data_IF_934261324120
#
_entry.id   IF_934261324120
#
_cell.length_a   1.000
_cell.length_b   1.000
_cell.length_c   1.000
_cell.angle_alpha   90.00
_cell.angle_beta   90.00
_cell.angle_gamma   90.00
#
_symmetry.space_group_name_H-M   'P 1'
#
loop_
_entity.id
_entity.type
_entity.pdbx_description
1 polymer ?
#
# COMPACT_ATOMS: atom_id res chain seq x y z
N UNK A 1 69.87 -12.78 -3.73
CA UNK A 1 70.63 -11.43 -3.47
C UNK A 1 69.85 -10.49 -3.64
N UNK A 2 70.10 -9.25 -2.97
CA UNK A 2 69.83 -8.19 -3.17
C UNK A 2 69.15 -7.21 -3.96
N UNK A 3 67.52 -7.17 -3.14
CA UNK A 3 67.61 -5.62 -2.72
C UNK A 3 67.03 -4.21 -3.50
N UNK A 4 66.15 -3.40 -2.86
CA UNK A 4 65.54 -2.43 -3.37
C UNK A 4 64.59 -2.08 -4.63
N UNK A 5 63.55 -1.37 -4.47
CA UNK A 5 62.93 -0.19 -3.26
C UNK A 5 61.85 0.46 -4.26
N UNK A 6 60.85 0.23 -3.13
CA UNK A 6 59.80 1.68 -2.71
C UNK A 6 59.64 2.42 -3.47
N UNK A 7 58.46 2.79 -3.78
CA UNK A 7 58.03 4.43 -3.68
C UNK A 7 56.69 4.20 -3.49
N UNK A 8 55.94 5.04 -1.83
CA UNK A 8 54.61 4.96 -2.01
C UNK A 8 54.31 6.32 -1.64
N UNK A 9 53.02 6.99 -2.20
CA UNK A 9 52.43 8.68 -2.26
C UNK A 9 51.18 8.81 -1.35
N UNK A 10 51.81 9.04 -0.34
CA UNK A 10 50.77 9.43 0.82
C UNK A 10 50.73 10.96 0.57
N UNK A 11 49.25 11.11 0.73
CA UNK A 11 48.54 12.40 0.87
C UNK A 11 47.66 12.45 2.28
N UNK A 12 48.67 14.04 2.54
CA UNK A 12 48.43 14.15 3.92
C UNK A 12 46.63 15.00 4.07
N UNK A 13 46.67 15.38 5.45
CA UNK A 13 45.62 15.64 6.26
C UNK A 13 45.63 17.33 6.18
N UNK A 14 44.61 18.27 5.94
CA UNK A 14 44.21 19.74 6.13
C UNK A 14 43.07 19.74 7.32
N UNK A 15 43.05 19.54 7.99
CA UNK A 15 42.10 20.07 9.38
C UNK A 15 42.33 21.53 9.65
N UNK A 16 40.75 22.22 9.13
CA UNK A 16 40.44 23.46 9.57
C UNK A 16 39.50 23.46 10.74
N UNK A 17 39.37 24.03 11.70
CA UNK A 17 38.82 24.07 12.64
C UNK A 17 38.07 25.55 12.95
N UNK A 18 36.99 25.80 13.05
CA UNK A 18 36.72 27.10 13.36
C UNK A 18 35.58 27.32 13.95
N UNK A 19 36.06 27.76 15.56
CA UNK A 19 35.40 27.88 16.95
C UNK A 19 35.29 29.06 16.99
N UNK A 20 33.74 30.16 16.84
CA UNK A 20 33.54 31.19 17.68
C UNK A 20 32.19 31.56 17.91
N UNK A 21 31.90 31.63 18.96
CA UNK A 21 30.59 31.94 19.25
C UNK A 21 30.26 33.18 20.22
N UNK A 22 29.14 34.03 19.49
CA UNK A 22 28.22 34.34 20.97
C UNK A 22 27.17 34.42 20.13
N UNK A 23 26.49 34.42 21.15
CA UNK A 23 25.49 35.03 21.51
C UNK A 23 24.00 35.67 21.96
N UNK A 24 23.16 35.45 22.53
CA UNK A 24 22.43 36.49 22.83
C UNK A 24 21.14 37.51 21.85
N UNK A 25 20.45 37.54 21.86
CA UNK A 25 18.79 38.13 22.31
C UNK A 25 17.83 38.17 22.29
N UNK A 26 16.55 37.94 22.47
CA UNK A 26 15.35 37.94 22.32
C UNK A 26 15.10 39.44 22.16
N UNK A 27 13.82 39.92 21.45
CA UNK A 27 12.66 40.62 22.64
C UNK A 27 10.80 39.90 22.05
N UNK A 28 10.53 39.45 23.32
CA UNK A 28 9.15 40.17 23.10
C UNK A 28 9.07 41.25 24.23
N UNK A 29 8.49 41.99 24.36
CA UNK A 29 6.95 41.86 24.43
C UNK A 29 6.08 43.51 23.52
N UNK A 30 4.67 43.46 23.33
CA UNK A 30 3.78 43.91 24.01
C UNK A 30 2.22 43.45 23.77
N UNK A 31 1.37 43.57 24.29
CA UNK A 31 0.12 43.25 24.31
C UNK A 31 -0.95 44.68 24.11
N UNK A 32 -1.65 44.70 23.23
CA UNK A 32 -3.00 45.91 23.63
C UNK A 32 -3.92 45.43 22.77
N UNK A 33 -5.24 44.96 23.69
CA UNK A 33 -6.29 45.42 23.61
C UNK A 33 -7.12 45.96 22.23
N UNK A 34 -8.37 45.09 22.21
CA UNK A 34 -9.48 45.37 23.21
C UNK A 34 -10.30 46.78 22.54
N UNK A 35 -11.70 45.97 22.07
CA UNK A 35 -12.58 47.30 21.24
C UNK A 35 -13.91 46.45 20.85
N UNK A 36 -15.13 46.28 21.95
CA UNK A 36 -16.50 46.10 20.79
C UNK A 36 -16.72 46.82 19.71
N UNK A 37 -17.95 45.84 19.05
CA UNK A 37 -18.70 46.40 18.31
C UNK A 37 -19.07 45.89 17.15
N UNK A 38 -20.38 46.02 16.66
CA UNK A 38 -21.88 45.39 16.61
C UNK A 38 -22.53 45.14 15.73
N UNK A 39 -23.93 44.56 16.03
CA UNK A 39 -24.73 44.55 15.09
C UNK A 39 -25.12 45.28 14.11
N UNK A 40 -25.90 44.36 12.94
CA UNK A 40 -27.02 44.95 12.33
C UNK A 40 -27.08 44.72 10.44
N UNK A 41 -28.08 44.71 10.27
CA UNK A 41 -28.43 44.36 8.53
C UNK A 41 -29.11 43.45 7.74
N UNK A 42 -30.03 43.10 7.92
CA UNK A 42 -30.96 42.73 7.26
C UNK A 42 -31.64 43.25 5.95
N UNK A 43 -31.75 43.17 5.06
CA UNK A 43 -32.63 43.54 3.64
C UNK A 43 -33.08 42.82 3.11
N UNK A 44 -33.84 43.05 1.97
CA UNK A 44 -35.28 41.99 1.12
C UNK A 44 -35.32 42.62 0.02
N UNK A 45 -36.10 41.91 -0.70
CA UNK A 45 -36.28 42.03 -1.85
C UNK A 45 -35.28 40.70 -3.06
N UNK A 46 -36.35 39.94 -3.77
CA UNK A 46 -37.74 40.22 -4.53
C UNK A 46 -37.56 40.02 -6.05
N UNK A 47 -38.60 39.34 -6.63
CA UNK A 47 -39.05 39.31 -8.25
C UNK A 47 -38.07 38.67 -8.78
N UNK A 48 -38.53 37.73 -10.09
CA UNK A 48 -40.06 37.33 -10.21
C UNK A 48 -39.79 36.26 -11.53
N UNK A 49 -40.51 35.50 -11.84
CA UNK A 49 -41.73 35.01 -12.00
C UNK A 49 -41.92 34.24 -13.68
N UNK A 50 -42.79 33.33 -13.90
CA UNK A 50 -42.73 32.48 -14.81
C UNK A 50 -42.32 31.42 -14.80
N UNK A 51 -43.20 29.80 -15.39
CA UNK A 51 -44.76 30.29 -15.10
C UNK A 51 -45.21 29.00 -16.35
N UNK A 52 -45.61 27.77 -15.87
CA UNK A 52 -46.77 26.98 -16.55
C UNK A 52 -46.06 26.43 -17.92
N UNK A 53 -46.09 24.73 -17.90
CA UNK A 53 -47.14 24.10 -18.60
C UNK A 53 -46.98 23.70 -19.76
N UNK A 54 -47.55 22.31 -20.48
CA UNK A 54 -47.97 20.93 -20.05
C UNK A 54 -47.66 20.36 -21.10
N UNK A 55 -47.89 18.67 -20.78
CA UNK A 55 -47.81 17.77 -22.06
C UNK A 55 -48.27 16.02 -21.90
N UNK A 56 -49.24 15.92 -21.69
CA UNK A 56 -49.71 14.29 -20.94
C UNK A 56 -49.96 13.03 -22.20
N UNK A 57 -49.73 11.76 -21.72
CA UNK A 57 -50.38 10.40 -22.69
C UNK A 57 -48.89 9.79 -22.99
N UNK A 58 -49.04 8.54 -22.21
CA UNK A 58 -49.74 7.64 -22.25
C UNK A 58 -49.86 6.63 -23.90
N UNK A 59 -50.19 5.17 -23.93
CA UNK A 59 -49.83 4.09 -22.75
C UNK A 59 -49.81 2.87 -23.46
N UNK A 60 -49.44 1.61 -22.62
CA UNK A 60 -49.73 0.54 -22.98
C UNK A 60 -48.89 -0.23 -22.93
N UNK A 61 -48.79 -2.05 -22.02
CA UNK A 61 -50.30 -2.14 -21.73
C UNK A 61 -49.76 -3.98 -21.27
N UNK A 62 -50.57 -4.43 -19.94
CA UNK A 62 -50.59 -5.60 -19.58
C UNK A 62 -49.65 -7.05 -20.64
N UNK A 63 -49.32 -7.95 -19.58
CA UNK A 63 -50.20 -8.52 -18.33
C UNK A 63 -49.79 -10.05 -17.63
N UNK A 64 -49.73 -9.98 -16.36
CA UNK A 64 -50.23 -11.56 -15.95
C UNK A 64 -49.22 -11.92 -15.57
N UNK A 65 -48.63 -12.50 -14.07
CA UNK A 65 -49.06 -13.57 -13.04
C UNK A 65 -48.23 -14.98 -13.58
N UNK A 66 -48.12 -15.65 -12.09
CA UNK A 66 -48.57 -15.41 -11.08
C UNK A 66 -47.53 -16.85 -10.49
N UNK A 67 -47.60 -16.83 -9.00
CA UNK A 67 -47.10 -17.81 -7.93
C UNK A 67 -45.68 -18.19 -7.76
N UNK A 68 -45.05 -18.01 -6.47
CA UNK A 68 -46.17 -18.37 -5.52
C UNK A 68 -45.57 -19.25 -4.11
N UNK A 69 -45.91 -18.95 -3.07
CA UNK A 69 -45.13 -18.94 -1.59
C UNK A 69 -45.60 -20.68 -1.34
N UNK A 70 -44.79 -21.17 -0.36
CA UNK A 70 -44.81 -21.32 0.78
C UNK A 70 -44.25 -22.84 1.25
N UNK A 71 -43.55 -22.39 2.68
CA UNK A 71 -43.71 -23.58 3.73
C UNK A 71 -42.34 -24.68 3.55
N UNK A 72 -41.50 -24.03 4.53
CA UNK A 72 -41.28 -24.47 5.87
C UNK A 72 -40.92 -26.24 6.47
N UNK A 73 -39.36 -26.39 7.10
CA UNK A 73 -39.53 -27.48 8.58
C UNK A 73 -39.15 -28.57 8.31
N UNK A 74 -38.20 -29.14 8.91
CA UNK A 74 -37.83 -30.04 9.82
C UNK A 74 -36.99 -30.99 9.79
N UNK A 75 -35.91 -31.66 11.19
CA UNK A 75 -35.42 -32.83 10.62
C UNK A 75 -33.97 -32.28 11.31
N UNK A 76 -33.88 -33.25 12.92
CA UNK A 76 -32.56 -32.98 13.70
C UNK A 76 -32.15 -34.52 14.05
N UNK A 77 -30.92 -35.04 14.28
CA UNK A 77 -30.19 -36.07 14.49
C UNK A 77 -29.77 -37.15 13.68
N UNK A 78 -28.15 -37.68 14.02
CA UNK A 78 -27.53 -37.69 15.16
C UNK A 78 -27.06 -39.34 15.12
N UNK A 79 -25.34 -38.87 16.05
CA UNK A 79 -24.86 -40.41 15.98
C UNK A 79 -23.53 -40.70 15.48
N UNK A 80 -22.56 -40.20 15.15
CA UNK A 80 -21.87 -41.19 15.95
C UNK A 80 -21.24 -42.65 15.49
N UNK A 81 -19.90 -42.88 15.48
CA UNK A 81 -19.39 -44.00 15.63
C UNK A 81 -17.79 -43.75 15.60
N UNK A 82 -16.75 -44.28 16.60
CA UNK A 82 -15.19 -44.37 16.29
C UNK A 82 -14.46 -45.53 16.18
N UNK A 83 -14.18 -45.45 15.46
CA UNK A 83 -12.83 -47.20 15.86
C UNK A 83 -11.45 -46.55 15.11
N UNK A 84 -10.85 -47.35 15.62
CA UNK A 84 -9.49 -47.22 15.56
C UNK A 84 -8.38 -48.22 15.26
N UNK A 85 -7.41 -47.99 14.08
CA UNK A 85 -6.41 -49.53 13.68
C UNK A 85 -5.13 -48.98 12.94
N UNK A 86 -4.27 -48.65 13.80
CA UNK A 86 -2.55 -48.15 13.14
C UNK A 86 -1.60 -49.73 12.83
N UNK A 87 -0.89 -49.07 12.39
CA UNK A 87 0.34 -49.91 11.94
C UNK A 87 1.95 -49.00 10.86
N UNK A 88 2.67 -49.46 11.73
CA UNK A 88 3.75 -48.21 11.24
C UNK A 88 3.74 -48.89 9.26
N UNK A 89 4.90 -48.02 8.49
CA UNK A 89 4.83 -48.21 7.29
C UNK A 89 6.05 -47.16 6.93
N UNK A 90 7.04 -47.34 7.34
CA UNK A 90 8.11 -46.53 6.91
C UNK A 90 8.57 -46.38 5.09
N UNK A 91 8.27 -45.13 4.77
CA UNK A 91 8.44 -44.60 3.57
C UNK A 91 8.67 -43.15 3.23
N UNK A 92 9.94 -42.79 2.97
CA UNK A 92 10.46 -41.55 2.76
C UNK A 92 9.09 -40.53 2.07
N UNK A 93 8.49 -39.49 2.48
CA UNK A 93 7.87 -39.27 1.78
C UNK A 93 8.23 -37.32 1.23
N UNK A 94 8.49 -37.55 -0.12
CA UNK A 94 8.50 -36.11 -0.64
C UNK A 94 7.53 -35.45 0.45
N UNK A 95 8.19 -34.36 0.31
CA UNK A 95 7.05 -32.91 0.88
C UNK A 95 6.09 -32.93 0.00
N UNK A 96 4.95 -33.15 0.36
CA UNK A 96 3.34 -32.72 -0.49
C UNK A 96 3.51 -31.13 0.00
N UNK A 97 3.92 -30.97 -1.24
CA UNK A 97 3.37 -29.50 -1.54
C UNK A 97 1.91 -28.84 -1.16
N UNK A 98 1.56 -27.80 -0.25
CA UNK A 98 0.73 -26.97 -0.11
C UNK A 98 -0.04 -26.05 -1.40
N UNK A 99 -0.54 -26.92 -1.98
CA UNK A 99 -1.82 -26.44 -3.35
C UNK A 99 -1.12 -25.01 -4.01
N UNK A 100 -0.11 -24.84 -3.79
CA UNK A 100 0.29 -23.98 -4.58
C UNK A 100 1.41 -23.58 -5.73
N UNK A 101 1.59 -24.57 -5.73
CA UNK A 101 3.09 -25.09 -7.23
C UNK A 101 4.07 -24.35 -6.52
N UNK A 102 4.35 -23.46 -5.61
CA UNK A 102 5.37 -22.67 -4.85
C UNK A 102 5.94 -23.63 -4.13
N UNK A 103 7.41 -23.73 -3.99
CA UNK A 103 8.70 -24.27 -2.91
C UNK A 103 8.57 -24.07 -1.38
N UNK A 104 8.25 -24.86 -0.96
CA UNK A 104 8.24 -24.60 0.78
C UNK A 104 9.81 -23.57 1.20
N UNK A 105 10.72 -24.16 0.89
CA UNK A 105 12.06 -23.16 1.24
C UNK A 105 12.41 -21.88 -0.04
N UNK A 106 12.18 -20.68 0.64
CA UNK A 106 12.88 -19.55 0.09
C UNK A 106 14.14 -19.83 -0.77
N UNK A 107 15.03 -20.74 -0.50
CA UNK A 107 16.53 -20.32 -1.26
C UNK A 107 15.84 -21.71 -2.62
N UNK A 108 14.68 -22.49 -3.07
CA UNK A 108 14.20 -22.77 -3.82
C UNK A 108 13.18 -21.88 -4.88
N UNK A 109 13.00 -20.55 -4.45
CA UNK A 109 12.24 -19.72 -4.83
C UNK A 109 12.62 -19.24 -6.20
N UNK A 110 14.16 -19.23 -6.38
CA UNK A 110 14.68 -18.90 -7.27
C UNK A 110 15.22 -16.77 -7.05
N UNK A 111 14.80 -16.43 -5.75
CA UNK A 111 15.24 -14.98 -5.38
C UNK A 111 17.09 -14.98 -5.13
N UNK A 112 17.48 -15.86 -4.68
CA UNK A 112 19.15 -16.42 -4.33
C UNK A 112 19.81 -17.25 -5.21
N UNK A 113 20.89 -16.91 -5.89
CA UNK A 113 21.66 -18.16 -5.78
C UNK A 113 22.54 -18.60 -4.61
N UNK A 114 23.00 -18.06 -3.81
CA UNK A 114 23.41 -18.40 -2.57
C UNK A 114 22.67 -17.55 -1.97
N UNK A 115 21.90 -18.45 -0.65
CA UNK A 115 21.16 -17.58 0.36
C UNK A 115 21.76 -16.93 1.35
N UNK A 116 22.85 -17.94 1.78
CA UNK A 116 23.39 -17.90 2.89
C UNK A 116 24.48 -16.95 2.98
N UNK A 117 24.60 -15.74 1.47
CA UNK A 117 26.08 -15.23 1.34
C UNK A 117 24.89 -13.62 0.66
N UNK A 118 23.52 -13.91 0.87
CA UNK A 118 22.42 -13.21 -0.14
C UNK A 118 22.72 -12.41 -1.28
N UNK A 119 23.17 -14.03 -2.11
CA UNK A 119 23.75 -13.01 -3.24
C UNK A 119 22.32 -13.70 -3.93
N UNK A 120 21.88 -12.89 -4.82
CA UNK A 120 20.82 -12.89 -5.88
C UNK A 120 21.21 -13.59 -6.97
N UNK A 121 19.87 -14.27 -6.90
CA UNK A 121 19.69 -15.53 -8.97
C UNK A 121 20.00 -14.24 -9.81
N UNK A 122 20.37 -14.96 -11.30
CA UNK A 122 20.61 -13.97 -12.11
C UNK A 122 19.10 -13.62 -12.42
N UNK A 123 19.13 -12.28 -13.68
CA UNK A 123 17.56 -11.72 -13.33
C UNK A 123 16.86 -11.15 -12.37
N UNK A 124 17.13 -10.93 -11.20
CA UNK A 124 16.77 -10.75 -10.35
C UNK A 124 17.19 -8.97 -10.03
N UNK A 125 16.24 -8.10 -10.18
CA UNK A 125 17.02 -7.21 -9.74
C UNK A 125 16.07 -6.25 -8.52
N UNK A 126 17.16 -5.92 -7.47
CA UNK A 126 16.62 -4.94 -6.43
C UNK A 126 15.54 -3.93 -6.90
N UNK A 127 14.53 -3.57 -6.39
CA UNK A 127 13.86 -2.00 -6.04
C UNK A 127 13.33 -1.77 -5.53
N UNK A 128 12.31 -0.12 -4.39
CA UNK A 128 11.77 0.06 -3.92
C UNK A 128 10.74 1.16 -4.65
N UNK A 129 9.36 0.91 -4.04
CA UNK A 129 8.26 2.21 -4.29
C UNK A 129 9.31 3.40 -3.60
N UNK A 130 9.09 4.72 -4.64
CA UNK A 130 9.19 5.78 -4.27
C UNK A 130 8.35 6.15 -2.28
N UNK A 131 7.18 5.59 -2.34
CA UNK A 131 5.96 5.54 -1.01
C UNK A 131 6.03 4.46 -0.63
N UNK A 132 6.48 4.16 0.42
CA UNK A 132 6.38 2.99 1.23
C UNK A 132 4.95 2.47 2.15
N UNK A 133 4.81 1.36 1.82
CA UNK A 133 3.78 0.42 3.05
C UNK A 133 4.58 0.88 4.68
N UNK A 134 3.52 1.18 5.02
CA UNK A 134 3.99 1.22 6.71
C UNK A 134 3.47 -0.13 7.24
N UNK A 135 4.67 -0.54 8.30
CA UNK A 135 4.10 -2.22 8.90
C UNK A 135 5.19 -2.32 9.96
N UNK A 136 4.75 -1.81 10.90
CA UNK A 136 4.84 -1.39 12.59
C UNK A 136 6.79 -1.20 12.81
N UNK A 137 7.30 -0.61 11.93
CA UNK A 137 8.45 -0.52 11.83
C UNK A 137 9.50 -1.04 10.88
N UNK A 138 8.89 -2.24 10.58
CA UNK A 138 9.59 -2.70 9.83
C UNK A 138 10.42 -2.88 8.65
N UNK A 139 11.35 -2.28 8.46
CA UNK A 139 12.52 -2.22 7.05
C UNK A 139 12.19 -3.14 5.95
N UNK A 140 12.21 -2.60 4.68
CA UNK A 140 11.76 -3.55 3.74
C UNK A 140 12.94 -3.80 2.38
N UNK A 141 13.32 -4.70 2.16
CA UNK A 141 14.14 -4.97 0.92
C UNK A 141 12.86 -5.22 -0.08
N UNK A 142 12.82 -5.30 -1.32
CA UNK A 142 12.17 -5.74 -2.04
C UNK A 142 13.04 -6.02 -3.60
N UNK A 143 12.35 -6.84 -4.77
CA UNK A 143 13.36 -7.89 -5.75
C UNK A 143 12.21 -8.21 -6.91
N UNK A 144 12.40 -7.58 -7.80
CA UNK A 144 11.59 -8.51 -8.88
C UNK A 144 12.42 -9.10 -9.82
N UNK A 145 12.03 -10.20 -10.33
CA UNK A 145 12.11 -11.17 -11.91
C UNK A 145 10.86 -10.82 -12.82
N UNK A 146 11.51 -10.32 -13.61
CA UNK A 146 10.67 -10.07 -15.40
C UNK A 146 11.40 -11.46 -15.99
N UNK A 147 10.78 -12.15 -16.87
CA UNK A 147 10.88 -13.49 -17.81
C UNK A 147 11.75 -12.57 -18.62
N UNK A 148 12.83 -13.12 -19.33
CA UNK A 148 13.94 -12.72 -19.66
C UNK A 148 12.47 -12.39 -21.71
N UNK A 149 13.07 -11.57 -22.18
CA UNK A 149 12.52 -11.18 -23.15
C UNK A 149 10.94 -10.23 -23.19
N UNK A 150 10.17 -10.87 -22.08
CA UNK A 150 8.97 -10.24 -21.54
C UNK A 150 8.90 -8.76 -21.49
N UNK A 151 7.49 -8.22 -21.72
CA UNK A 151 7.33 -6.52 -21.60
C UNK A 151 6.12 -6.82 -20.46
N UNK A 152 5.80 -5.72 -19.64
CA UNK A 152 4.69 -5.31 -18.59
C UNK A 152 3.88 -4.58 -19.26
N UNK A 153 2.69 -5.20 -19.72
CA UNK A 153 1.32 -4.28 -20.11
C UNK A 153 1.50 -2.79 -19.76
N UNK A 154 1.77 -1.80 -20.50
CA UNK A 154 1.32 -0.52 -19.48
C UNK A 154 0.41 0.06 -20.84
N UNK A 155 -0.43 -0.36 -21.54
CA UNK A 155 -1.38 0.09 -22.50
C UNK A 155 -2.25 0.93 -21.21
N UNK A 156 -2.11 0.43 -19.78
CA UNK A 156 -2.76 1.45 -18.35
C UNK A 156 -2.29 1.50 -18.23
N UNK A 157 -1.90 2.90 -17.54
CA UNK A 157 -0.45 3.39 -16.73
C UNK A 157 -0.86 2.94 -15.90
N UNK A 158 -1.81 3.55 -15.22
CA UNK A 158 -2.48 3.72 -13.89
C UNK A 158 -2.45 1.88 -13.18
N UNK A 159 -3.05 0.73 -14.02
CA UNK A 159 -3.05 -0.30 -14.02
C UNK A 159 -2.26 -1.63 -14.70
N UNK A 160 -0.42 -1.53 -14.59
CA UNK A 160 0.27 -2.24 -15.41
C UNK A 160 -0.50 -3.88 -15.23
N UNK A 161 0.19 -4.31 -15.92
CA UNK A 161 -0.73 -5.72 -16.34
C UNK A 161 0.66 -6.76 -16.87
N UNK A 162 1.32 -7.73 -15.89
CA UNK A 162 2.54 -8.24 -15.49
C UNK A 162 2.84 -9.37 -16.38
N UNK A 163 3.75 -9.78 -17.19
CA UNK A 163 3.77 -11.41 -17.88
C UNK A 163 3.98 -12.51 -16.95
N UNK A 164 3.30 -13.66 -17.51
CA UNK A 164 3.22 -14.98 -16.85
C UNK A 164 4.91 -14.98 -16.40
N UNK A 165 5.35 -15.69 -15.21
CA UNK A 165 6.08 -15.68 -14.83
C UNK A 165 7.45 -15.02 -13.97
N UNK A 166 6.06 -13.37 -13.89
CA UNK A 166 6.56 -12.62 -12.93
C UNK A 166 6.83 -12.58 -11.68
N UNK A 167 8.11 -12.27 -10.80
CA UNK A 167 8.01 -12.81 -9.39
C UNK A 167 8.15 -11.42 -8.54
N UNK A 168 7.88 -10.94 -7.61
CA UNK A 168 8.59 -10.32 -6.98
C UNK A 168 8.30 -10.52 -5.60
N UNK A 169 9.40 -10.75 -4.39
CA UNK A 169 9.74 -10.66 -3.27
C UNK A 169 10.30 -9.51 -2.15
N UNK A 170 9.55 -9.35 -1.00
CA UNK A 170 9.64 -8.06 -0.30
C UNK A 170 9.67 -9.14 1.46
N UNK A 171 11.32 -8.83 1.56
CA UNK A 171 12.06 -8.95 2.67
C UNK A 171 11.62 -8.11 3.98
N UNK A 172 10.92 -8.72 4.93
CA UNK A 172 10.48 -7.18 6.30
C UNK A 172 11.69 -8.11 7.30
N UNK A 173 12.30 -6.93 7.75
CA UNK A 173 13.30 -6.92 8.82
C UNK A 173 12.86 -5.99 10.06
N UNK A 174 12.65 -6.36 10.68
CA UNK A 174 12.20 -6.16 12.73
C UNK A 174 13.23 -6.11 13.29
N UNK A 175 13.75 -5.62 14.43
CA UNK A 175 14.57 -5.77 15.44
C UNK A 175 16.08 -5.83 15.09
N UNK A 176 16.63 -5.96 14.21
CA UNK A 176 17.53 -6.32 12.99
C UNK A 176 17.85 -7.73 12.74
N UNK A 177 16.55 -8.67 13.07
CA UNK A 177 16.05 -9.54 12.33
C UNK A 177 15.61 -9.81 11.02
N UNK A 178 16.05 -10.20 9.92
CA UNK A 178 14.76 -10.92 9.32
C UNK A 178 14.01 -11.62 9.69
N UNK A 179 12.85 -11.35 9.61
CA UNK A 179 11.31 -12.30 9.96
C UNK A 179 10.93 -12.66 8.96
N UNK A 180 10.56 -12.24 7.69
CA UNK A 180 9.33 -12.83 6.52
C UNK A 180 10.30 -12.52 5.34
N UNK A 181 10.13 -13.22 4.25
CA UNK A 181 10.15 -13.29 3.12
C UNK A 181 9.00 -13.07 2.35
N UNK A 182 8.16 -12.62 1.68
CA UNK A 182 6.76 -12.69 1.09
C UNK A 182 6.83 -12.76 -0.48
N UNK A 183 6.91 -13.81 -1.23
CA UNK A 183 6.79 -13.85 -2.48
C UNK A 183 5.21 -13.97 -3.16
N UNK A 184 5.52 -13.01 -4.03
CA UNK A 184 3.80 -13.24 -4.94
C UNK A 184 4.91 -13.41 -6.71
N UNK A 185 3.91 -14.42 -7.10
CA UNK A 185 3.99 -15.26 -8.44
C UNK A 185 3.10 -15.28 -9.16
N UNK A 186 3.38 -14.62 -10.75
CA UNK A 186 2.22 -14.89 -11.88
C UNK A 186 2.61 -16.48 -12.56
N UNK A 187 1.23 -17.07 -12.27
CA UNK A 187 2.13 -18.22 -12.70
C UNK A 187 1.53 -18.82 -14.37
N UNK A 188 1.42 -20.16 -14.53
CA UNK A 188 1.35 -20.54 -16.07
C UNK A 188 0.19 -20.23 -17.01
N UNK A 189 -0.88 -20.44 -15.60
CA UNK A 189 -2.41 -19.94 -16.13
C UNK A 189 -2.73 -18.85 -15.85
N UNK A 190 -1.86 -17.65 -15.53
CA UNK A 190 -2.03 -16.40 -15.43
C UNK A 190 -2.83 -15.74 -14.09
N UNK A 191 -2.76 -16.97 -13.13
CA UNK A 191 -3.20 -16.49 -11.81
C UNK A 191 -2.07 -16.31 -11.18
N UNK A 192 -1.95 -15.98 -9.19
CA UNK A 192 -0.94 -15.50 -8.78
C UNK A 192 -0.91 -16.31 -7.12
N UNK A 193 0.07 -17.08 -6.97
CA UNK A 193 0.29 -17.49 -5.55
C UNK A 193 0.88 -16.61 -4.80
N UNK A 194 0.61 -16.54 -3.33
CA UNK A 194 1.10 -15.79 -2.65
C UNK A 194 1.37 -16.36 -1.37
N UNK A 195 2.81 -15.97 -1.00
CA UNK A 195 3.42 -17.27 0.35
C UNK A 195 4.38 -16.53 0.72
N UNK A 196 4.42 -15.96 2.50
CA UNK A 196 4.99 -15.99 3.07
C UNK A 196 5.67 -16.75 3.76
N UNK A 197 7.46 -16.59 3.88
CA UNK A 197 8.29 -17.86 4.52
C UNK A 197 8.58 -16.94 5.44
N UNK A 198 8.71 -17.90 7.18
CA UNK A 198 9.65 -17.68 7.86
C UNK A 198 10.81 -17.92 8.02
N UNK A 199 11.57 -16.72 8.42
CA UNK A 199 13.25 -16.69 8.26
C UNK A 199 13.72 -17.83 9.83
N UNK A 200 14.71 -18.52 9.98
CA UNK A 200 15.40 -19.52 10.75
C UNK A 200 16.08 -18.11 11.84
N UNK A 201 16.06 -18.53 12.68
CA UNK A 201 17.54 -18.09 13.70
C UNK A 201 18.71 -17.84 13.02
N UNK A 202 19.27 -19.10 12.87
CA UNK A 202 20.43 -19.18 11.56
C UNK A 202 20.57 -17.56 10.60
N UNK A 203 19.28 -17.29 10.25
CA UNK A 203 19.51 -16.70 9.24
C UNK A 203 19.85 -17.06 8.03
N UNK A 204 19.73 -18.27 7.89
CA UNK A 204 20.17 -18.60 6.71
C UNK A 204 19.37 -19.79 5.90
N UNK A 205 17.89 -19.41 6.17
CA UNK A 205 16.93 -20.15 5.34
C UNK A 205 15.83 -19.54 5.68
N UNK A 206 14.46 -19.80 4.97
CA UNK A 206 13.25 -19.20 5.09
C UNK A 206 12.14 -20.04 4.96
N UNK A 207 11.47 -20.93 5.63
CA UNK A 207 10.27 -21.74 5.48
C UNK A 207 8.47 -21.12 5.28
N UNK A 208 8.11 -21.69 4.16
CA UNK A 208 6.79 -21.55 3.95
C UNK A 208 5.66 -21.45 5.44
N UNK A 209 4.82 -20.46 5.70
CA UNK A 209 3.77 -20.50 6.92
C UNK A 209 2.52 -20.11 6.37
N UNK A 210 1.95 -20.98 5.72
CA UNK A 210 0.34 -20.90 5.53
C UNK A 210 -0.46 -20.52 6.22
N UNK A 211 -0.28 -20.91 7.53
CA UNK A 211 -1.15 -20.45 8.33
C UNK A 211 -0.72 -19.08 9.05
N UNK A 212 -0.05 -18.17 8.85
CA UNK A 212 0.96 -17.26 9.18
C UNK A 212 1.72 -17.61 10.64
N UNK A 213 2.44 -16.53 11.31
CA UNK A 213 2.44 -16.62 12.26
C UNK A 213 2.71 -14.84 12.92
N UNK A 214 1.71 -15.00 14.46
CA UNK A 214 1.87 -13.75 15.27
C UNK A 214 3.25 -13.66 16.30
N UNK A 215 3.37 -13.09 16.26
CA UNK A 215 4.65 -11.73 17.15
C UNK A 215 5.91 -12.68 16.37
N UNK A 216 6.19 -12.61 14.86
CA UNK A 216 7.00 -13.95 14.07
C UNK A 216 8.70 -13.86 15.08
N UNK A 217 9.32 -14.59 15.19
CA UNK A 217 10.56 -14.46 15.39
C UNK A 217 11.56 -13.58 16.49
N UNK A 218 10.32 -13.40 17.97
CA UNK A 218 9.77 -12.96 18.86
C UNK A 218 10.17 -11.20 18.83
N UNK A 219 9.60 -10.77 17.62
CA UNK A 219 9.31 -9.00 17.33
C UNK A 219 7.80 -8.82 17.17
N UNK A 220 7.63 -7.75 17.36
CA UNK A 220 5.93 -7.74 17.17
C UNK A 220 5.43 -7.04 15.40
N UNK A 221 6.01 -8.27 14.84
CA UNK A 221 5.74 -8.10 13.41
C UNK A 221 5.13 -9.64 12.99
N UNK A 222 4.06 -9.13 12.15
CA UNK A 222 3.28 -10.36 12.18
C UNK A 222 3.24 -10.97 10.62
N UNK A 223 3.67 -12.03 10.34
CA UNK A 223 3.42 -13.20 9.37
C UNK A 223 2.10 -13.42 8.65
N UNK A 224 0.83 -12.90 7.78
CA UNK A 224 -0.12 -13.21 7.62
C UNK A 224 -0.18 -14.19 7.13
N UNK A 225 -1.33 -14.71 7.17
CA UNK A 225 -2.30 -16.01 6.90
C UNK A 225 -2.03 -15.93 5.04
N UNK A 226 -2.25 -16.89 4.51
CA UNK A 226 -1.96 -17.06 2.87
C UNK A 226 -3.46 -16.16 2.38
N UNK A 227 -4.59 -16.71 3.22
CA UNK A 227 -5.89 -16.33 2.81
C UNK A 227 -6.10 -14.88 2.72
N UNK A 228 -5.22 -14.11 4.22
CA UNK A 228 -5.41 -12.64 4.09
C UNK A 228 -4.42 -11.96 3.08
N UNK A 229 -3.10 -12.21 2.73
CA UNK A 229 -2.58 -12.09 1.50
C UNK A 229 -3.81 -11.59 0.45
N UNK A 230 -4.94 -12.05 0.05
CA UNK A 230 -5.66 -11.51 -1.13
C UNK A 230 -6.85 -10.37 -0.13
N UNK A 231 -6.54 -10.39 0.82
CA UNK A 231 -7.25 -9.01 1.34
C UNK A 231 -6.68 -7.68 0.89
N UNK A 232 -5.91 -7.24 0.16
CA UNK A 232 -5.00 -6.50 -0.26
C UNK A 232 -5.00 -6.61 -1.86
N UNK A 233 -4.35 -7.77 -2.03
CA UNK A 233 -3.61 -7.92 -3.40
C UNK A 233 -5.16 -8.12 -4.44
N UNK A 234 -6.28 -8.91 -4.02
CA UNK A 234 -7.21 -8.74 -4.90
C UNK A 234 -8.15 -7.66 -5.11
N UNK A 235 -8.16 -6.87 -4.46
CA UNK A 235 -8.01 -5.36 -4.77
C UNK A 235 -7.96 -4.21 -5.80
N UNK A 236 -6.88 -5.02 -6.99
CA UNK A 236 -6.12 -3.67 -7.85
C UNK A 236 -6.27 -5.21 -8.86
N UNK A 237 -5.89 -4.31 -10.32
CA UNK A 237 -6.42 -5.41 -11.51
C UNK A 237 -5.10 -6.62 -11.73
N UNK A 238 -3.99 -6.51 -12.02
CA UNK A 238 -2.80 -7.00 -11.37
C UNK A 238 -2.47 -7.39 -10.14
N UNK A 239 -1.65 -8.10 -9.65
CA UNK A 239 -1.09 -8.54 -7.92
C UNK A 239 -0.32 -7.84 -7.59
N UNK A 240 0.89 -7.31 -8.66
CA UNK A 240 1.75 -6.50 -8.01
C UNK A 240 1.65 -5.13 -7.44
N UNK A 241 1.75 -4.97 -5.69
CA UNK A 241 1.36 -3.74 -5.34
C UNK A 241 2.82 -2.76 -4.94
N UNK A 242 2.78 -1.62 -5.13
CA UNK A 242 4.03 -1.13 -4.82
C UNK A 242 5.37 -1.10 -6.06
N UNK A 243 5.37 -1.96 -7.07
CA UNK A 243 5.81 -1.94 -8.21
C UNK A 243 4.54 -0.83 -9.49
N UNK A 244 4.46 0.05 -9.65
CA UNK A 244 3.65 0.85 -10.65
C UNK A 244 4.71 2.04 -11.52
N UNK A 245 3.66 2.57 -12.01
CA UNK A 245 3.92 3.98 -12.43
C UNK A 245 4.33 4.78 -11.28
N UNK A 246 3.76 5.50 -11.11
CA UNK A 246 4.30 6.18 -9.80
C UNK A 246 5.03 5.71 -8.76
N UNK A 247 4.95 4.84 -8.52
CA UNK A 247 5.76 4.06 -7.61
C UNK A 247 7.32 3.74 -8.04
N UNK A 248 7.38 3.53 -9.30
CA UNK A 248 8.91 3.22 -9.81
C UNK A 248 9.51 4.65 -10.37
N UNK A 249 8.75 6.19 -10.64
CA UNK A 249 9.22 7.25 -10.92
C UNK A 249 9.92 8.16 -9.81
N UNK A 250 11.54 7.55 -9.75
CA UNK A 250 12.11 8.27 -9.08
C UNK A 250 13.88 7.63 -9.31
N UNK A 251 14.66 8.29 -9.44
CA UNK A 251 16.26 8.00 -8.83
C UNK A 251 17.13 6.90 -8.25
N UNK A 252 17.00 5.72 -8.72
CA UNK A 252 17.51 4.62 -7.87
C UNK A 252 18.71 3.75 -8.43
N UNK A 253 19.62 4.21 -8.20
CA UNK A 253 20.74 3.16 -8.97
C UNK A 253 21.48 2.14 -8.66
N UNK A 254 21.08 1.69 -9.83
CA UNK A 254 21.50 -0.13 -9.71
C UNK A 254 19.91 -0.94 -9.19
N UNK A 255 18.88 -0.40 -8.78
CA UNK A 255 17.54 -0.58 -8.95
C UNK A 255 16.77 -0.81 -10.06
N UNK A 256 15.61 -1.22 -10.26
CA UNK A 256 14.67 -0.97 -11.50
C UNK A 256 13.96 -0.22 -10.71
N UNK A 257 13.85 0.81 -11.86
CA UNK A 257 12.82 2.47 -11.60
C UNK A 257 12.08 2.28 -13.18
N UNK A 258 11.32 3.19 -13.27
CA UNK A 258 10.26 3.82 -14.86
C UNK A 258 11.48 3.97 -15.59
N UNK A 259 12.39 4.47 -15.57
CA UNK A 259 13.36 5.05 -16.16
C UNK A 259 14.33 3.46 -17.10
N UNK A 260 14.51 2.41 -15.74
CA UNK A 260 15.60 1.77 -15.96
C UNK A 260 15.00 0.63 -16.50
N UNK A 261 13.35 0.40 -16.69
CA UNK A 261 12.31 -0.68 -17.51
C UNK A 261 12.03 0.03 -19.01
N UNK A 262 12.07 1.40 -19.19
CA UNK A 262 12.26 1.90 -20.48
C UNK A 262 13.60 2.14 -20.97
N UNK A 263 15.08 1.95 -20.62
CA UNK A 263 15.79 2.08 -21.19
C UNK A 263 16.29 -0.24 -21.57
N UNK A 264 15.30 -0.42 -20.57
CA UNK A 264 15.85 -2.18 -21.38
C UNK A 264 14.33 -2.60 -21.88
N UNK A 265 13.61 -1.83 -22.46
CA UNK A 265 12.38 -1.65 -23.42
C UNK A 265 11.36 -2.77 -22.76
N UNK A 266 11.33 -2.91 -21.33
CA UNK A 266 10.20 -4.05 -20.72
C UNK A 266 9.03 -3.29 -20.43
N UNK A 267 8.49 -2.06 -21.27
CA UNK A 267 7.11 -1.75 -20.94
C UNK A 267 6.51 -1.79 -22.58
N UNK A 268 5.34 -2.28 -23.10
CA UNK A 268 4.75 -2.19 -24.15
C UNK A 268 4.53 -0.79 -24.65
N UNK A 269 3.86 0.44 -23.42
CA UNK A 269 3.58 1.85 -23.86
C UNK A 269 4.83 2.69 -22.74
N UNK A 270 5.71 2.94 -23.01
CA UNK A 270 6.90 3.49 -22.25
C UNK A 270 6.13 5.17 -22.09
N UNK A 271 6.22 5.74 -21.01
CA UNK A 271 5.80 6.87 -20.73
C UNK A 271 6.78 7.96 -21.43
N UNK A 272 6.84 9.09 -21.86
CA UNK A 272 8.18 10.30 -22.18
C UNK A 272 8.65 10.28 -21.11
N UNK A 273 8.56 10.79 -19.75
CA UNK A 273 9.23 10.59 -18.75
C UNK A 273 8.56 9.71 -17.25
N UNK A 274 9.42 10.68 -16.40
CA UNK A 274 8.50 10.27 -14.92
C UNK A 274 7.21 10.93 -14.48
N UNK A 275 6.66 10.14 -13.59
CA UNK A 275 5.69 10.67 -13.03
C UNK A 275 5.67 11.57 -11.63
N UNK A 276 5.62 12.74 -11.43
CA UNK A 276 5.79 13.28 -9.91
C UNK A 276 4.79 13.84 -9.47
N UNK A 277 4.48 13.72 -7.81
CA UNK A 277 3.04 14.03 -7.27
C UNK A 277 2.90 15.64 -7.50
N UNK A 278 2.10 16.41 -7.82
CA UNK A 278 1.60 17.61 -7.80
C UNK A 278 1.73 18.15 -5.91
N UNK A 279 2.30 19.57 -6.32
CA UNK A 279 2.13 20.45 -5.06
C UNK A 279 3.44 20.87 -4.15
N UNK A 280 3.25 20.93 -3.13
CA UNK A 280 4.41 21.50 -2.12
C UNK A 280 5.26 20.12 -1.64
N UNK A 281 5.84 20.13 -0.78
CA UNK A 281 6.87 18.85 -0.47
C UNK A 281 5.34 17.87 0.58
N UNK A 282 4.58 19.14 1.51
CA UNK A 282 3.80 18.47 2.20
C UNK A 282 2.62 17.62 1.63
N UNK A 283 1.98 18.56 0.04
CA UNK A 283 1.42 17.50 -0.66
C UNK A 283 1.55 16.60 -0.84
N UNK A 284 3.24 16.51 -1.51
CA UNK A 284 3.66 14.82 -1.85
C UNK A 284 3.99 13.75 -0.90
N UNK A 285 3.91 14.56 -0.05
CA UNK A 285 4.21 13.61 1.06
C UNK A 285 3.20 12.61 1.84
N UNK A 286 2.24 13.58 1.93
CA UNK A 286 0.61 12.92 2.31
C UNK A 286 0.12 12.16 0.94
N UNK A 287 -0.09 12.67 -0.48
CA UNK A 287 -0.70 12.15 -1.00
C UNK A 287 -0.02 10.94 -1.57
N UNK A 288 1.87 11.33 -1.50
CA UNK A 288 2.63 9.55 -1.75
C UNK A 288 1.88 8.38 0.03
N UNK A 289 1.70 9.36 0.50
CA UNK A 289 1.65 8.02 2.00
C UNK A 289 -0.08 7.86 1.62
N UNK A 290 -1.04 8.16 1.38
CA UNK A 290 -2.34 7.64 1.17
C UNK A 290 -2.19 7.04 -0.45
N UNK A 291 -1.29 6.74 -1.11
CA UNK A 291 -1.44 6.17 -2.31
C UNK A 291 -0.76 4.79 -2.23
N UNK A 292 0.57 5.40 -0.98
CA UNK A 292 0.85 3.40 -0.54
C UNK A 292 0.32 2.97 0.75
N UNK A 293 -0.31 3.39 1.47
CA UNK A 293 -0.98 2.82 2.46
C UNK A 293 -2.32 2.55 2.59
N UNK A 294 -3.07 3.77 1.79
CA UNK A 294 -4.49 3.36 1.45
C UNK A 294 -5.07 3.14 0.24
N UNK A 295 -4.16 3.47 -1.50
CA UNK A 295 -4.94 3.20 -2.30
C UNK A 295 -5.20 2.05 -3.06
N UNK A 296 -4.51 1.31 -2.38
CA UNK A 296 -4.93 -0.45 -3.12
C UNK A 296 -6.24 -1.08 -2.49
N UNK A 297 -6.97 -0.06 -1.46
CA UNK A 297 -8.26 -0.54 -0.73
C UNK A 297 -9.11 0.61 -1.23
N UNK A 298 -8.92 1.79 -1.27
CA UNK A 298 -9.50 3.09 -1.49
C UNK A 298 -9.48 3.38 -3.10
N UNK A 299 -10.08 2.75 -4.13
CA UNK A 299 -9.98 2.94 -5.39
C UNK A 299 -10.90 2.13 -6.16
N UNK A 300 -11.35 2.38 -7.29
CA UNK A 300 -12.49 2.45 -8.41
C UNK A 300 -12.82 0.84 -8.98
N UNK A 301 -11.51 0.22 -8.94
CA UNK A 301 -11.23 -1.43 -8.80
C UNK A 301 -11.62 -1.98 -7.75
N UNK A 302 -11.62 -1.73 -6.62
CA UNK A 302 -11.45 -2.20 -5.10
C UNK A 302 -13.16 -2.51 -5.09
N UNK A 303 -13.20 -3.72 -4.43
CA UNK A 303 -14.64 -3.62 -4.28
C UNK A 303 -15.74 -2.98 -3.10
N UNK A 304 -14.87 -2.24 -2.55
CA UNK A 304 -14.73 -1.37 -1.41
C UNK A 304 -15.48 0.23 -2.07
N UNK A 305 -15.44 0.14 -3.10
CA UNK A 305 -15.94 1.28 -4.03
C UNK A 305 -17.23 1.20 -3.72
N UNK A 306 -18.14 0.41 -4.23
CA UNK A 306 -19.38 0.37 -3.71
C UNK A 306 -19.78 1.17 -2.59
N UNK A 307 -19.30 1.03 -1.65
CA UNK A 307 -19.91 1.85 -0.28
C UNK A 307 -18.97 2.56 0.05
N UNK A 308 -17.78 3.07 -0.36
CA UNK A 308 -16.85 3.97 0.14
C UNK A 308 -16.26 4.76 -1.28
N UNK A 309 -17.40 5.42 -1.89
CA UNK A 309 -16.31 6.30 -2.89
C UNK A 309 -15.47 6.99 -2.81
N UNK A 310 -14.02 6.66 -2.14
CA UNK A 310 -13.02 7.79 -1.83
C UNK A 310 -11.94 6.68 -2.82
N UNK A 311 -11.40 7.40 -3.58
CA UNK A 311 -10.09 7.52 -4.56
C UNK A 311 -8.71 8.12 -4.16
N UNK A 312 -8.01 6.85 -3.61
CA UNK A 312 -6.26 7.46 -3.14
C UNK A 312 -5.42 6.66 -3.83
N UNK A 313 -5.84 6.17 -4.79
CA UNK A 313 -4.79 5.92 -5.93
C UNK A 313 -4.56 6.54 -6.55
N UNK A 314 -3.56 7.64 -6.79
CA UNK A 314 -2.83 8.15 -7.51
C UNK A 314 -2.88 7.73 -9.00
N UNK A 315 -3.76 8.53 -9.84
CA UNK A 315 -3.73 8.60 -11.44
C UNK A 315 -2.63 8.99 -11.75
N UNK A 316 -1.63 7.96 -12.95
CA UNK A 316 -0.89 9.89 -13.58
C UNK A 316 -1.52 10.44 -14.72
N UNK A 317 -2.83 10.39 -15.08
CA UNK A 317 -3.40 11.39 -15.35
C UNK A 317 -3.89 12.98 -14.66
N UNK A 318 -3.92 12.82 -13.29
CA UNK A 318 -4.55 13.85 -12.56
C UNK A 318 -3.29 14.30 -12.11
N UNK A 319 -2.54 14.27 -12.23
CA UNK A 319 -1.29 14.79 -11.30
C UNK A 319 -0.42 15.84 -11.57
N UNK A 320 -1.31 16.40 -12.16
CA UNK A 320 -0.89 18.09 -12.70
C UNK A 320 -1.61 19.73 -11.37
N UNK A 321 -2.41 18.71 -10.29
CA UNK A 321 -2.65 19.84 -9.39
C UNK A 321 -2.92 18.98 -8.60
N UNK A 322 -2.81 19.35 -7.53
CA UNK A 322 -3.35 18.77 -5.76
C UNK A 322 -4.82 18.93 -5.67
N UNK A 323 -5.21 19.78 -6.32
CA UNK A 323 -7.30 20.14 -6.21
C UNK A 323 -7.42 19.30 -7.27
N UNK A 324 -6.85 19.21 -8.73
CA UNK A 324 -7.56 18.78 -9.61
C UNK A 324 -7.30 16.59 -9.50
N UNK A 325 -6.63 16.07 -8.19
CA UNK A 325 -6.39 14.87 -8.10
C UNK A 325 -7.63 14.55 -7.70
N UNK A 326 -8.57 13.14 -8.09
CA UNK A 326 -9.11 12.04 -7.21
C UNK A 326 -8.75 11.81 -6.04
N UNK A 327 -7.96 12.46 -5.35
CA UNK A 327 -7.40 12.05 -3.63
C UNK A 327 -7.60 12.84 -2.77
N UNK A 328 -7.56 14.72 -3.81
CA UNK A 328 -8.21 15.76 -3.03
C UNK A 328 -9.92 16.05 -3.59
N UNK A 329 -10.63 15.50 -4.74
CA UNK A 329 -11.82 15.64 -4.53
C UNK A 329 -12.80 14.64 -4.34
N UNK A 330 -12.00 13.48 -4.07
CA UNK A 330 -12.78 12.48 -3.39
C UNK A 330 -12.86 12.28 -1.48
N UNK A 331 -12.01 13.19 -1.04
CA UNK A 331 -11.69 13.34 0.01
C UNK A 331 -12.35 14.79 0.85
N UNK A 332 -11.87 15.69 -0.01
CA UNK A 332 -11.54 17.37 1.16
C UNK A 332 -12.95 17.58 0.75
N UNK A 333 -13.63 17.94 2.15
CA UNK A 333 -14.79 18.44 2.04
C UNK A 333 -16.48 17.39 1.76
N UNK A 334 -15.23 15.86 1.41
CA UNK A 334 -17.09 15.08 0.78
C UNK A 334 -17.12 14.58 2.57
N UNK A 335 -18.42 13.88 2.81
CA UNK A 335 -19.15 13.52 3.72
C UNK A 335 -18.56 12.09 3.71
N UNK A 336 -17.95 11.24 4.88
CA UNK A 336 -17.46 10.08 5.01
C UNK A 336 -18.75 8.95 4.72
N UNK A 337 -18.59 7.95 4.66
CA UNK A 337 -20.16 6.96 4.04
C UNK A 337 -19.43 5.59 4.51
N UNK A 338 -20.45 4.75 4.57
CA UNK A 338 -20.53 3.24 5.93
C UNK A 338 -20.54 3.92 7.18
N UNK A 339 -19.29 2.80 7.72
CA UNK A 339 -18.82 3.33 8.91
C UNK A 339 -18.22 4.79 9.03
N UNK A 340 -18.89 5.36 10.50
CA UNK A 340 -18.23 6.84 10.48
C UNK A 340 -18.15 6.95 11.84
N UNK A 341 -16.83 7.54 12.60
CA UNK A 341 -16.53 7.87 13.95
C UNK A 341 -17.59 8.67 14.10
N UNK A 342 -18.06 8.75 15.67
CA UNK A 342 -18.85 10.01 16.31
C UNK A 342 -18.04 11.31 16.03
N UNK A 343 -18.63 12.13 15.93
CA UNK A 343 -17.91 13.34 16.15
C UNK A 343 -17.43 14.22 14.60
N UNK A 344 -17.04 13.22 13.92
CA UNK A 344 -16.59 13.59 12.57
C UNK A 344 -17.89 13.78 11.35
N UNK A 345 -17.59 14.94 10.34
CA UNK A 345 -19.02 15.44 9.68
C UNK A 345 -18.22 15.06 8.07
N UNK A 346 -16.66 15.07 7.78
CA UNK A 346 -15.84 14.89 6.94
C UNK A 346 -15.09 13.97 6.77
N UNK A 347 -14.75 13.48 5.31
CA UNK A 347 -13.65 12.69 5.58
C UNK A 347 -12.39 13.36 5.70
N UNK A 348 -12.06 14.80 5.09
CA UNK A 348 -11.30 15.27 5.27
C UNK A 348 -11.86 17.10 5.56
N UNK A 349 -11.70 17.82 6.80
CA UNK A 349 -12.17 18.96 7.20
C UNK A 349 -10.97 19.91 6.45
N UNK A 350 -10.67 20.83 6.17
CA UNK A 350 -9.88 21.72 5.96
C UNK A 350 -9.19 22.83 7.31
N UNK A 351 -8.13 22.15 7.25
CA UNK A 351 -7.49 23.32 8.85
C UNK A 351 -7.63 22.35 9.96
N UNK A 352 -8.19 20.91 9.93
CA UNK A 352 -8.93 20.56 11.47
C UNK A 352 -8.34 18.83 11.03
N UNK A 353 -7.47 18.67 11.58
CA UNK A 353 -7.47 16.82 11.43
C UNK A 353 -8.10 16.08 12.40
N UNK A 354 -8.04 16.97 13.47
CA UNK A 354 -9.04 16.48 14.74
C UNK A 354 -10.44 16.16 14.28
N UNK A 355 -11.22 16.58 13.15
CA UNK A 355 -12.26 16.71 12.83
C UNK A 355 -12.28 15.80 11.59
N UNK A 356 -11.69 15.27 11.03
CA UNK A 356 -10.78 14.71 9.97
C UNK A 356 -11.33 12.96 10.07
N UNK A 357 -12.48 12.48 9.44
CA UNK A 357 -12.29 10.76 9.99
C UNK A 357 -11.21 10.10 9.28
N UNK A 358 -10.57 10.45 7.82
CA UNK A 358 -8.83 9.54 7.86
C UNK A 358 -8.33 10.32 8.79
N UNK A 359 -7.89 11.06 9.80
CA UNK A 359 -6.95 11.59 10.79
C UNK A 359 -7.57 10.17 12.02
N UNK A 360 -8.71 10.33 12.12
CA UNK A 360 -9.70 9.66 13.38
C UNK A 360 -9.28 8.08 13.13
N UNK A 361 -9.35 7.91 12.03
CA UNK A 361 -9.29 6.67 11.52
C UNK A 361 -7.46 5.90 11.48
N UNK A 362 -6.70 6.69 11.67
CA UNK A 362 -5.65 6.50 11.29
C UNK A 362 -4.84 6.12 12.60
N UNK A 363 -5.33 7.00 13.75
CA UNK A 363 -4.90 7.24 15.33
C UNK A 363 -5.48 5.76 16.05
N UNK A 364 -6.53 4.78 15.09
CA UNK A 364 -7.00 3.95 15.90
C UNK A 364 -6.05 2.32 15.58
N UNK A 365 -6.27 1.80 16.89
CA UNK A 365 -5.52 0.37 16.78
C UNK A 365 -6.01 -0.34 17.77
N UNK A 366 -6.86 -1.94 17.25
CA UNK A 366 -7.94 -2.46 17.87
C UNK A 366 -9.38 -2.20 17.92
N UNK A 367 -9.64 -1.59 17.17
CA UNK A 367 -11.03 -0.90 17.34
C UNK A 367 -11.75 -1.07 15.73
N UNK A 368 -12.82 -1.42 15.74
CA UNK A 368 -13.81 -0.88 14.16
C UNK A 368 -13.65 -0.13 13.04
N UNK A 369 -12.89 1.05 14.07
CA UNK A 369 -12.79 2.41 13.21
C UNK A 369 -10.96 2.25 12.56
N UNK A 370 -10.37 1.38 13.01
CA UNK A 370 -8.77 1.01 12.94
C UNK A 370 -8.69 1.43 11.00
N UNK A 371 -7.93 2.05 10.73
CA UNK A 371 -7.20 1.87 9.09
C UNK A 371 -5.89 2.39 9.03
N UNK A 372 -4.97 1.21 8.56
CA UNK A 372 -5.42 0.18 8.24
C UNK A 372 -6.21 -1.19 8.81
N UNK A 373 -7.17 -1.50 8.72
CA UNK A 373 -7.69 -2.63 9.09
C UNK A 373 -7.05 -3.80 9.37
N UNK A 374 -6.03 -4.12 8.46
CA UNK A 374 -4.61 -5.20 8.65
C UNK A 374 -3.96 -4.79 8.66
N UNK A 375 -3.17 -5.56 9.21
CA UNK A 375 -1.35 -5.77 8.59
C UNK A 375 -0.30 -3.90 9.33
N UNK A 376 -1.26 -3.96 10.73
CA UNK A 376 -1.00 -2.79 11.30
C UNK A 376 -1.10 -2.78 12.86
N UNK A 377 -0.71 -2.95 13.78
CA UNK A 377 -0.87 -2.62 15.33
C UNK A 377 0.01 -1.94 15.95
N UNK A 378 0.57 -1.02 15.35
CA UNK A 378 1.31 0.60 15.76
C UNK A 378 0.80 1.69 14.86
N UNK A 379 0.59 2.36 15.48
CA UNK A 379 0.10 4.06 14.66
C UNK A 379 1.38 4.17 14.64
N UNK A 380 1.56 5.04 12.68
CA UNK A 380 2.67 5.37 11.68
C UNK A 380 2.72 6.97 12.35
N UNK A 381 3.27 7.33 13.08
CA UNK A 381 3.48 8.61 14.01
C UNK A 381 4.04 9.64 12.64
N UNK A 382 4.51 9.44 11.62
CA UNK A 382 5.24 10.00 10.60
C UNK A 382 4.15 10.02 9.53
N UNK A 383 3.65 8.79 9.26
CA UNK A 383 2.59 9.13 7.96
C UNK A 383 1.25 9.89 8.68
N UNK A 384 1.10 9.89 10.16
CA UNK A 384 -0.48 10.95 10.53
C UNK A 384 0.70 12.14 10.65
N UNK A 385 1.62 12.53 11.15
CA UNK A 385 2.11 13.66 10.91
C UNK A 385 1.99 14.28 9.22
N UNK A 386 2.24 13.30 8.46
CA UNK A 386 2.25 13.36 6.52
C UNK A 386 1.09 14.47 6.44
N UNK A 387 -0.16 13.76 7.05
CA UNK A 387 -1.45 13.83 6.30
C UNK A 387 -1.73 15.06 7.44
N UNK A 388 -2.04 15.05 8.37
CA UNK A 388 -2.07 16.11 9.32
C UNK A 388 -1.33 17.61 8.93
N UNK A 389 -0.29 17.54 8.73
CA UNK A 389 0.46 18.85 7.91
C UNK A 389 -0.39 19.68 6.73
N UNK A 390 -0.57 18.17 6.02
CA UNK A 390 -1.47 18.35 4.84
C UNK A 390 -2.32 18.97 5.04
N UNK A 391 -3.06 18.54 5.76
CA UNK A 391 -4.92 18.95 6.23
C UNK A 391 -4.93 20.36 6.68
N UNK A 392 -3.68 20.10 7.52
CA UNK A 392 -3.40 21.79 8.03
C UNK A 392 -3.41 23.09 7.22
N UNK A 393 -2.60 22.56 5.70
CA UNK A 393 -2.60 23.63 4.85
C UNK A 393 -3.66 23.95 4.00
N UNK A 394 -4.70 22.95 3.94
CA UNK A 394 -6.29 23.02 2.83
C UNK A 394 -6.75 23.74 3.55
#
# INVERSE_FOLDING_TARGET
MILRALTAAAWAVATMSVLMGCSSSAPSPEAIGGGDSAAGGADSGDSGAGGSDSGDSAAGGSDSSAGGSDSSAGGSGGGSDSAAGGSAGASGSDGGSGDSGVPDKLSATGLYAEISLGTLAPGVQPFHPAHALWTDGATKKRWVYLPPGSKIDTSDMDYWVYPVGTKLWKEFVRDSKRVETRLIQKDEDGTWSMVAYQWNDEQNEATAVADGVTNASGTPHDIPDQAACKNCHNKMKDRALGFSAVQLSHVAAGEATLSSLIAEGRLTHPPAGDFTLPGSATDQAALGYLHANCGHCHNETSFLWATVKMQLWLKVGELSSVTGSSTYTTTVNQAPTGFTPTGVALRISPGQPALSDVHVRMSQRGTLFQMPPVGSELVDDAGMSAVDSWILGL
#
